data_IF_224725573144
#
_entry.id   IF_224725573144
#
_cell.length_a   1.000
_cell.length_b   1.000
_cell.length_c   1.000
_cell.angle_alpha   90.00
_cell.angle_beta   90.00
_cell.angle_gamma   90.00
#
_symmetry.space_group_name_H-M   'P 1'
#
loop_
_entity.id
_entity.type
_entity.pdbx_description
1 polymer ?
#
# COMPACT_ATOMS: atom_id res chain seq x y z
N UNK A 1 61.83 -35.33 21.99
CA UNK A 1 61.39 -34.40 22.60
C UNK A 1 59.91 -34.49 22.16
N UNK A 2 58.84 -34.85 22.45
CA UNK A 2 57.32 -34.79 22.16
C UNK A 2 56.47 -33.37 23.05
N UNK A 3 56.33 -32.88 22.17
CA UNK A 3 55.45 -31.29 22.89
C UNK A 3 53.96 -31.93 22.98
N UNK A 4 53.78 -32.49 24.19
CA UNK A 4 52.41 -32.20 24.50
C UNK A 4 51.54 -31.00 24.60
N UNK A 5 50.83 -31.06 23.28
CA UNK A 5 49.40 -30.01 23.60
C UNK A 5 48.78 -29.59 24.97
N UNK A 6 49.08 -28.59 25.61
CA UNK A 6 48.65 -28.08 26.43
C UNK A 6 46.69 -27.91 25.93
N UNK A 7 46.19 -28.75 26.47
CA UNK A 7 44.78 -28.95 26.54
C UNK A 7 44.32 -27.68 27.90
N UNK A 8 44.32 -26.59 27.79
CA UNK A 8 43.84 -25.35 28.24
C UNK A 8 42.24 -26.22 28.73
N UNK A 9 42.29 -26.42 29.61
CA UNK A 9 40.35 -26.70 30.04
C UNK A 9 39.98 -25.31 30.39
N UNK A 10 38.78 -24.81 29.99
CA UNK A 10 37.89 -23.66 30.16
C UNK A 10 37.49 -23.68 31.35
N UNK A 11 37.73 -22.55 32.35
CA UNK A 11 37.17 -22.51 33.60
C UNK A 11 35.69 -21.92 33.19
N UNK A 12 34.85 -22.84 34.34
CA UNK A 12 33.61 -21.41 34.60
C UNK A 12 33.40 -20.27 34.62
N UNK A 13 33.93 -19.72 35.23
CA UNK A 13 34.20 -18.27 35.15
C UNK A 13 34.31 -17.52 33.78
N UNK A 14 35.36 -18.48 32.97
CA UNK A 14 35.55 -17.60 31.54
C UNK A 14 34.27 -17.75 30.75
N UNK A 15 33.83 -19.18 30.50
CA UNK A 15 31.97 -19.25 30.11
C UNK A 15 31.16 -18.49 30.52
N UNK A 16 31.17 -18.51 32.06
CA UNK A 16 30.43 -17.55 32.38
C UNK A 16 30.68 -15.95 31.97
N UNK A 17 31.78 -15.12 31.93
CA UNK A 17 32.05 -14.09 31.50
C UNK A 17 31.42 -13.74 29.86
N UNK A 18 31.74 -14.84 28.85
CA UNK A 18 31.42 -14.89 27.65
C UNK A 18 29.71 -14.67 27.62
N UNK A 19 29.55 -15.58 27.90
CA UNK A 19 27.93 -15.46 27.89
C UNK A 19 27.25 -13.86 28.26
N UNK A 20 27.85 -13.88 29.33
CA UNK A 20 27.47 -12.32 30.22
C UNK A 20 27.71 -11.54 28.90
N UNK A 21 28.46 -10.93 27.78
CA UNK A 21 29.01 -10.45 27.20
C UNK A 21 28.43 -10.58 25.95
N UNK A 22 27.84 -11.65 25.70
CA UNK A 22 27.14 -11.65 24.79
C UNK A 22 25.63 -11.25 25.05
N UNK A 23 25.04 -11.77 26.24
CA UNK A 23 23.61 -11.16 26.53
C UNK A 23 23.27 -9.80 26.48
N UNK A 24 24.76 -8.99 26.91
CA UNK A 24 24.47 -7.19 26.85
C UNK A 24 24.26 -7.08 25.25
N UNK A 25 25.69 -7.69 24.57
CA UNK A 25 25.98 -7.39 23.11
C UNK A 25 24.10 -7.95 22.50
N UNK A 26 23.72 -8.51 22.66
CA UNK A 26 22.17 -9.05 22.24
C UNK A 26 21.31 -8.48 22.85
N UNK A 27 21.12 -8.30 24.14
CA UNK A 27 20.03 -6.79 24.45
C UNK A 27 20.27 -5.74 23.92
N UNK A 28 20.74 -4.91 23.31
CA UNK A 28 21.16 -3.92 23.02
C UNK A 28 21.23 -3.89 21.67
N UNK A 29 21.52 -4.84 20.47
CA UNK A 29 21.68 -5.08 19.27
C UNK A 29 20.00 -5.97 18.77
N UNK A 30 19.30 -6.68 19.68
CA UNK A 30 18.08 -6.98 19.06
C UNK A 30 16.93 -5.94 19.06
N UNK A 31 16.61 -4.85 19.73
CA UNK A 31 15.12 -3.76 19.29
C UNK A 31 16.64 -2.64 18.60
N UNK A 32 17.66 -2.50 18.37
CA UNK A 32 18.00 -1.78 16.84
C UNK A 32 18.34 -2.80 15.66
N UNK A 33 18.21 -3.99 15.55
CA UNK A 33 17.72 -4.54 14.53
C UNK A 33 16.37 -4.86 13.96
N UNK A 34 15.72 -4.72 15.11
CA UNK A 34 13.87 -4.55 14.96
C UNK A 34 13.45 -3.34 14.06
N UNK A 35 14.11 -2.20 14.44
CA UNK A 35 13.78 -0.66 14.10
C UNK A 35 14.30 -0.86 12.45
N UNK A 36 15.54 -0.85 12.33
CA UNK A 36 16.62 -1.13 11.40
C UNK A 36 15.55 -2.38 10.32
N UNK A 37 14.77 -3.33 10.46
CA UNK A 37 14.47 -4.36 9.67
C UNK A 37 13.02 -3.42 9.45
N UNK A 38 12.43 -3.19 9.85
CA UNK A 38 11.29 -2.24 9.96
C UNK A 38 11.22 -0.92 8.61
N UNK A 39 12.21 0.02 9.50
CA UNK A 39 12.92 1.04 8.36
C UNK A 39 13.24 0.74 6.81
N UNK A 40 13.76 -0.32 6.86
CA UNK A 40 14.34 -1.01 5.48
C UNK A 40 13.00 -1.73 4.43
N UNK A 41 12.17 -2.40 5.30
CA UNK A 41 10.52 -2.71 4.68
C UNK A 41 10.14 -1.54 4.09
N UNK A 42 9.89 0.01 4.86
CA UNK A 42 9.13 1.05 4.54
C UNK A 42 9.58 1.63 3.51
N UNK A 43 11.01 1.69 3.59
CA UNK A 43 12.05 2.08 2.50
C UNK A 43 11.39 1.14 1.08
N UNK A 44 11.36 -0.13 0.95
CA UNK A 44 10.73 -1.18 -0.13
C UNK A 44 9.68 -0.70 -0.53
N UNK A 45 8.59 -0.52 0.67
CA UNK A 45 7.08 0.17 0.30
C UNK A 45 7.42 1.62 -0.42
N UNK A 46 7.90 2.32 -0.28
CA UNK A 46 8.29 3.65 -0.84
C UNK A 46 8.84 3.50 -2.19
N UNK A 47 9.57 2.44 -2.25
CA UNK A 47 10.57 2.19 -4.28
C UNK A 47 9.33 1.85 -4.66
N UNK A 48 8.88 0.95 -4.26
CA UNK A 48 7.52 0.51 -5.04
C UNK A 48 6.64 1.45 -5.68
N UNK A 49 6.32 2.32 -4.68
CA UNK A 49 5.41 3.43 -5.27
C UNK A 49 6.33 4.01 -5.99
N UNK A 50 7.18 4.68 -6.08
CA UNK A 50 7.94 5.01 -6.86
C UNK A 50 8.35 4.33 -8.26
N UNK A 51 8.13 3.39 -8.29
CA UNK A 51 8.40 2.63 -9.77
C UNK A 51 6.86 2.47 -10.27
N UNK A 52 6.00 2.39 -9.48
CA UNK A 52 4.21 2.16 -10.08
C UNK A 52 4.06 3.53 -10.53
N UNK A 53 4.61 4.81 -10.13
CA UNK A 53 4.60 6.23 -10.27
C UNK A 53 5.18 6.32 -12.03
N UNK A 54 6.60 5.43 -11.90
CA UNK A 54 6.83 5.44 -13.35
C UNK A 54 6.06 4.82 -14.43
N UNK A 55 5.71 3.84 -13.57
CA UNK A 55 4.63 3.05 -14.96
C UNK A 55 3.39 3.51 -14.62
N UNK A 56 2.73 4.73 -14.38
CA UNK A 56 1.53 5.77 -14.34
C UNK A 56 2.17 6.52 -15.62
N UNK A 57 3.26 7.02 -15.37
CA UNK A 57 3.86 8.22 -16.64
C UNK A 57 4.26 7.37 -17.68
N UNK A 58 4.64 6.84 -17.42
CA UNK A 58 4.84 5.53 -18.99
C UNK A 58 3.58 5.24 -19.88
N UNK A 59 2.67 4.97 -19.19
CA UNK A 59 1.32 5.03 -19.21
C UNK A 59 0.49 5.83 -19.99
N UNK A 60 0.94 7.19 -18.93
CA UNK A 60 0.31 8.36 -19.65
C UNK A 60 0.89 8.81 -21.38
N UNK A 61 2.31 8.52 -21.15
CA UNK A 61 2.76 8.71 -22.44
C UNK A 61 2.03 8.09 -23.39
N UNK A 62 1.84 6.81 -23.58
CA UNK A 62 0.86 5.86 -24.76
C UNK A 62 -0.58 5.83 -24.83
N UNK A 63 -1.27 6.70 -23.77
CA UNK A 63 -2.29 7.18 -23.61
C UNK A 63 -2.66 8.56 -24.04
N UNK A 64 -2.34 9.52 -24.55
CA UNK A 64 -2.95 11.23 -24.79
C UNK A 64 -2.79 11.32 -23.40
N UNK A 65 -1.98 11.59 -22.43
CA UNK A 65 -1.61 11.99 -21.01
C UNK A 65 -3.55 11.42 -20.19
N UNK A 66 -3.56 10.46 -20.46
CA UNK A 66 -5.00 10.01 -19.73
C UNK A 66 -4.70 9.02 -18.60
N UNK A 67 -4.84 9.45 -17.72
CA UNK A 67 -5.05 8.57 -16.45
C UNK A 67 -5.66 7.38 -16.48
N UNK A 68 -5.32 5.97 -15.98
CA UNK A 68 -5.88 4.91 -16.40
C UNK A 68 -6.75 4.64 -15.59
N UNK A 69 -7.64 3.79 -15.60
CA UNK A 69 -9.20 3.28 -15.54
C UNK A 69 -9.36 2.73 -14.39
N UNK A 70 -9.63 3.56 -13.31
CA UNK A 70 -10.11 3.11 -12.09
C UNK A 70 -10.73 2.31 -12.10
N UNK A 71 -10.23 1.07 -11.29
CA UNK A 71 -11.00 -0.55 -11.25
C UNK A 71 -10.79 -0.14 -9.63
N UNK A 72 -12.35 -0.58 -8.93
CA UNK A 72 -12.15 -0.59 -7.69
C UNK A 72 -11.51 -2.18 -6.99
N UNK A 73 -11.35 -1.97 -5.67
CA UNK A 73 -10.93 -3.02 -4.97
C UNK A 73 -11.89 -3.95 -4.91
N UNK A 74 -12.33 -5.40 -4.91
CA UNK A 74 -12.80 -6.04 -5.45
C UNK A 74 -13.58 -6.90 -6.86
N UNK A 75 -12.37 -6.82 -8.09
CA UNK A 75 -13.01 -6.96 -9.32
C UNK A 75 -13.56 -8.45 -9.17
N UNK A 76 -14.87 -8.87 -10.24
CA UNK A 76 -15.07 -10.45 -10.41
C UNK A 76 -14.24 -10.56 -11.45
N UNK A 77 -13.39 -11.64 -12.00
CA UNK A 77 -13.37 -12.45 -10.83
C UNK A 77 -12.11 -12.13 -10.06
N UNK A 78 -11.38 -12.58 -8.90
CA UNK A 78 -10.73 -11.85 -7.71
C UNK A 78 -9.31 -11.67 -8.21
N UNK A 79 -8.53 -10.88 -7.41
CA UNK A 79 -7.24 -10.45 -7.50
C UNK A 79 -6.35 -12.04 -7.68
N UNK A 80 -5.55 -12.16 -8.89
CA UNK A 80 -4.79 -13.52 -9.52
C UNK A 80 -5.71 -14.41 -10.03
N UNK A 81 -6.71 -14.00 -10.64
CA UNK A 81 -7.49 -14.66 -11.44
C UNK A 81 -7.88 -14.17 -12.58
N UNK A 82 -8.12 -15.36 -13.66
CA UNK A 82 -8.13 -14.95 -15.04
C UNK A 82 -8.97 -13.68 -15.24
N UNK A 83 -8.95 -12.79 -16.04
CA UNK A 83 -9.74 -11.80 -15.93
C UNK A 83 -10.05 -11.10 -15.28
N UNK A 84 -9.41 -10.74 -13.84
CA UNK A 84 -9.55 -9.84 -13.02
C UNK A 84 -8.96 -8.39 -13.49
N UNK A 85 -9.71 -7.50 -13.35
CA UNK A 85 -9.24 -5.90 -13.69
C UNK A 85 -9.13 -4.95 -12.32
N UNK A 86 -7.97 -4.60 -12.40
CA UNK A 86 -7.23 -3.58 -11.78
C UNK A 86 -6.54 -2.55 -12.33
N UNK A 87 -6.07 -1.58 -11.79
CA UNK A 87 -5.17 -0.25 -12.32
C UNK A 87 -4.04 -1.09 -12.26
N UNK A 88 -3.15 -1.95 -11.56
CA UNK A 88 -1.99 -2.46 -11.17
C UNK A 88 -2.22 -3.74 -12.63
N UNK A 89 -2.97 -3.97 -13.32
CA UNK A 89 -2.99 -4.81 -14.49
C UNK A 89 -3.27 -3.88 -15.95
N UNK A 90 -3.99 -2.87 -15.57
CA UNK A 90 -3.43 -1.90 -16.80
C UNK A 90 -1.88 -1.73 -16.32
N UNK A 91 -1.05 -1.21 -15.38
CA UNK A 91 0.10 -0.67 -15.13
C UNK A 91 1.02 -2.03 -15.26
N UNK A 92 0.59 -3.16 -15.78
CA UNK A 92 1.36 -4.18 -15.39
C UNK A 92 2.58 -4.32 -17.26
N UNK A 93 2.29 -3.76 -18.24
CA UNK A 93 2.85 -3.72 -19.32
C UNK A 93 4.12 -2.86 -18.99
N UNK A 94 4.03 -1.76 -18.14
CA UNK A 94 4.86 -0.75 -17.40
C UNK A 94 6.05 -0.83 -16.86
N UNK A 95 5.77 -2.11 -15.56
CA UNK A 95 6.53 -3.13 -14.96
C UNK A 95 6.90 -3.91 -15.52
N UNK A 96 8.67 -4.17 -15.41
CA UNK A 96 9.30 -5.35 -15.35
C UNK A 96 8.73 -6.50 -14.66
N UNK A 97 8.19 -7.34 -13.78
CA UNK A 97 8.40 -8.71 -13.28
C UNK A 97 7.45 -9.24 -12.79
N UNK A 98 6.59 -9.88 -13.92
CA UNK A 98 6.08 -10.84 -13.25
C UNK A 98 5.61 -11.55 -14.86
N UNK A 99 6.08 -12.98 -14.78
CA UNK A 99 6.05 -14.20 -15.52
C UNK A 99 4.30 -15.20 -14.81
N UNK A 100 3.32 -15.33 -15.81
CA UNK A 100 2.19 -16.37 -15.72
C UNK A 100 2.79 -17.00 -14.32
N UNK A 101 2.17 -16.93 -12.92
CA UNK A 101 1.97 -18.11 -11.69
C UNK A 101 1.33 -19.30 -12.37
N UNK A 102 1.20 -20.19 -11.56
CA UNK A 102 -0.04 -21.53 -11.30
C UNK A 102 -0.51 -21.54 -10.35
N UNK A 103 -1.92 -21.63 -10.14
CA UNK A 103 -2.03 -22.29 -8.50
C UNK A 103 -1.77 -23.30 -8.07
N UNK A 104 -2.07 -24.19 -7.34
CA UNK A 104 -1.85 -25.43 -6.77
C UNK A 104 -2.34 -25.98 -7.59
N UNK A 105 -3.42 -25.93 -8.26
CA UNK A 105 -4.20 -26.42 -9.75
C UNK A 105 -3.29 -27.01 -11.26
N UNK A 106 -2.70 -26.10 -11.06
CA UNK A 106 -2.07 -25.79 -12.48
C UNK A 106 -2.76 -24.60 -13.47
N UNK A 107 -4.01 -23.87 -13.04
CA UNK A 107 -4.40 -22.82 -13.46
C UNK A 107 -3.35 -22.06 -13.38
N UNK A 108 -3.12 -21.47 -14.73
CA UNK A 108 -2.65 -20.03 -15.24
C UNK A 108 -3.16 -18.46 -14.02
N UNK A 109 -2.50 -18.50 -13.03
CA UNK A 109 -2.91 -16.96 -12.42
C UNK A 109 -2.34 -16.08 -13.27
N UNK A 110 -3.22 -15.10 -12.94
CA UNK A 110 -2.58 -13.62 -13.33
C UNK A 110 -1.29 -13.50 -12.27
N UNK A 111 -0.35 -13.39 -12.68
CA UNK A 111 0.74 -13.19 -11.66
C UNK A 111 0.65 -11.81 -10.58
N UNK A 112 0.25 -12.27 -9.41
CA UNK A 112 0.27 -10.85 -8.77
C UNK A 112 1.86 -10.25 -8.85
N UNK A 113 1.94 -8.78 -9.64
CA UNK A 113 2.71 -8.21 -9.08
C UNK A 113 3.59 -7.86 -8.19
N UNK A 114 4.70 -8.70 -7.72
CA UNK A 114 5.48 -8.39 -6.30
C UNK A 114 5.17 -7.01 -6.24
N UNK A 115 5.79 -5.28 -7.42
CA UNK A 115 5.63 -4.34 -7.06
C UNK A 115 4.62 -4.17 -6.37
N UNK A 116 3.57 -4.56 -6.50
CA UNK A 116 2.21 -3.89 -5.81
C UNK A 116 2.09 -4.44 -4.48
N UNK A 117 3.26 -5.47 -3.95
CA UNK A 117 3.08 -5.69 -2.44
C UNK A 117 4.36 -5.00 -1.55
N UNK A 118 3.47 -4.31 -0.79
CA UNK A 118 4.34 -3.47 0.29
C UNK A 118 4.51 -4.91 1.33
N UNK A 119 5.74 -4.69 2.03
CA UNK A 119 6.29 -5.63 2.73
C UNK A 119 5.68 -5.65 4.28
N UNK A 120 5.33 -4.46 4.05
CA UNK A 120 4.49 -4.02 5.95
C UNK A 120 3.26 -4.71 5.89
N UNK A 121 2.27 -4.97 4.85
CA UNK A 121 1.63 -5.22 4.43
C UNK A 121 1.21 -6.46 5.21
N UNK A 122 0.21 -6.22 5.92
CA UNK A 122 -0.18 -7.42 6.99
C UNK A 122 -1.84 -7.43 7.20
N UNK A 123 -2.35 -7.28 5.71
CA UNK A 123 -4.04 -7.13 5.67
C UNK A 123 -4.67 -6.49 6.72
N UNK A 124 -6.07 -6.08 6.72
CA UNK A 124 -6.74 -4.53 7.61
C UNK A 124 -8.01 -6.17 7.54
N UNK A 125 -9.37 -5.12 8.25
CA UNK A 125 -10.94 -6.26 8.42
C UNK A 125 -11.36 -6.20 7.49
N UNK A 126 -11.30 -5.96 6.15
CA UNK A 126 -11.42 -6.31 4.79
C UNK A 126 -10.78 -7.53 4.02
N UNK A 127 -9.55 -7.75 4.62
CA UNK A 127 -8.89 -8.97 4.22
C UNK A 127 -9.58 -10.37 4.23
N UNK A 128 -9.81 -10.61 5.50
CA UNK A 128 -10.15 -11.87 5.62
C UNK A 128 -11.59 -12.22 6.06
N UNK A 129 -12.46 -10.97 5.34
CA UNK A 129 -14.13 -10.81 5.23
C UNK A 129 -13.92 -11.17 4.18
N UNK A 130 -13.66 -10.34 2.74
CA UNK A 130 -14.18 -10.66 1.32
C UNK A 130 -13.37 -11.20 0.80
N UNK A 131 -11.89 -12.19 1.11
CA UNK A 131 -11.20 -12.92 1.02
C UNK A 131 -10.68 -13.46 1.60
N UNK A 132 -10.84 -14.66 2.56
CA UNK A 132 -10.97 -15.64 3.54
C UNK A 132 -9.58 -16.40 3.74
N UNK A 133 -9.19 -16.45 2.65
CA UNK A 133 -7.52 -17.24 2.61
C UNK A 133 -6.57 -15.59 2.69
N UNK A 134 -6.92 -14.43 2.18
CA UNK A 134 -6.07 -13.51 1.82
C UNK A 134 -5.38 -13.53 3.58
N UNK A 135 -4.04 -13.05 3.44
CA UNK A 135 -3.38 -12.87 4.66
C UNK A 135 -2.74 -11.55 4.55
N UNK A 136 -2.92 -10.55 3.35
CA UNK A 136 -2.57 -8.87 2.79
C UNK A 136 -3.58 -8.70 2.06
N UNK A 137 -4.02 -7.28 1.70
CA UNK A 137 -4.46 -7.09 0.82
C UNK A 137 -4.00 -6.71 -0.81
N UNK A 138 -2.56 -7.08 -0.73
CA UNK A 138 -1.81 -7.41 -2.18
C UNK A 138 -2.57 -8.99 -2.70
N UNK A 139 -2.84 -10.03 -1.57
CA UNK A 139 -3.51 -11.20 -1.89
C UNK A 139 -4.60 -11.01 -1.73
N UNK A 140 -5.94 -10.20 -1.20
CA UNK A 140 -7.30 -10.22 -1.59
C UNK A 140 -7.62 -9.47 -2.80
N UNK A 141 -7.22 -8.20 -3.38
CA UNK A 141 -7.20 -7.28 -4.40
C UNK A 141 -5.77 -6.61 -5.15
N UNK A 142 -4.81 -7.46 -5.31
CA UNK A 142 -3.84 -7.53 -6.08
C UNK A 142 -2.69 -6.39 -5.48
N UNK A 143 -3.39 -5.15 -4.79
CA UNK A 143 -2.37 -4.19 -4.37
C UNK A 143 -2.49 -4.23 -3.17
N UNK A 144 -1.01 -3.72 -2.20
CA UNK A 144 -1.41 -3.42 -0.73
C UNK A 144 -1.13 -2.03 -1.22
N UNK A 145 -1.21 -1.05 -2.47
CA UNK A 145 -1.55 0.28 -2.57
C UNK A 145 -2.75 0.75 -3.07
N UNK A 146 -3.51 1.57 -2.52
CA UNK A 146 -4.47 2.29 -2.70
C UNK A 146 -4.35 3.55 -3.81
N UNK A 147 -4.62 3.36 -4.99
CA UNK A 147 -4.75 4.90 -5.88
C UNK A 147 -6.13 5.56 -5.55
N UNK A 148 -6.42 6.47 -6.31
CA UNK A 148 -6.61 7.86 -5.54
C UNK A 148 -7.75 7.85 -7.06
N UNK A 149 -9.15 7.05 -6.54
CA UNK A 149 -10.32 7.34 -7.40
C UNK A 149 -10.44 8.82 -8.22
N UNK A 150 -10.37 9.89 -7.88
CA UNK A 150 -10.82 11.13 -8.57
C UNK A 150 -9.39 11.46 -9.41
N UNK A 151 -8.16 10.46 -9.18
CA UNK A 151 -7.22 10.38 -10.03
C UNK A 151 -7.12 9.83 -11.48
N UNK A 152 -8.50 9.21 -11.50
CA UNK A 152 -7.98 7.45 -12.82
C UNK A 152 -9.39 8.07 -13.26
N UNK A 153 -9.29 7.89 -14.66
CA UNK A 153 -10.39 7.77 -15.33
C UNK A 153 -11.42 6.76 -14.85
N UNK A 154 -12.33 7.42 -15.04
CA UNK A 154 -14.03 6.40 -15.15
C UNK A 154 -14.69 6.30 -16.11
N UNK A 155 -15.01 4.66 -16.64
CA UNK A 155 -15.69 4.44 -17.86
C UNK A 155 -17.17 3.65 -17.32
N UNK A 156 -18.52 4.31 -18.13
CA UNK A 156 -19.33 4.18 -18.30
C UNK A 156 -19.45 2.39 -18.50
N UNK A 157 -19.78 1.66 -17.73
CA UNK A 157 -19.87 -0.19 -17.82
C UNK A 157 -18.94 -0.61 -17.28
N UNK A 158 -17.54 -0.29 -16.98
CA UNK A 158 -16.58 -0.85 -16.26
C UNK A 158 -17.16 -0.91 -14.91
N UNK A 159 -16.75 -1.15 -13.79
CA UNK A 159 -16.76 -1.99 -12.66
C UNK A 159 -16.11 -0.65 -11.32
N UNK A 160 -17.00 -0.14 -10.61
CA UNK A 160 -16.91 0.21 -9.17
C UNK A 160 -16.55 -0.43 -8.16
N UNK A 161 -16.34 0.18 -6.96
CA UNK A 161 -16.75 -0.94 -5.66
C UNK A 161 -17.50 -2.16 -5.87
N UNK A 162 -17.38 -3.15 -5.83
CA UNK A 162 -17.91 -4.22 -5.67
C UNK A 162 -18.20 -4.71 -6.91
N UNK A 163 -18.03 -4.64 -7.60
CA UNK A 163 -18.76 -4.86 -9.23
C UNK A 163 -19.99 -4.48 -9.84
N UNK A 164 -20.28 -2.84 -9.26
CA UNK A 164 -21.52 -2.21 -9.71
C UNK A 164 -20.56 -1.21 -10.55
N UNK A 165 -21.18 -1.28 -12.10
CA UNK A 165 -20.72 -0.58 -13.19
C UNK A 165 -21.10 0.86 -12.93
N UNK A 166 -20.40 1.87 -13.25
CA UNK A 166 -20.07 3.31 -13.57
C UNK A 166 -21.45 3.40 -14.63
N UNK A 167 -22.07 4.13 -14.34
CA UNK A 167 -23.40 4.54 -15.52
C UNK A 167 -23.07 5.84 -16.06
N UNK A 168 -21.65 6.26 -15.79
CA UNK A 168 -21.02 7.68 -16.24
C UNK A 168 -19.87 7.66 -16.71
N UNK A 169 -19.13 8.66 -17.61
CA UNK A 169 -17.79 8.02 -17.97
C UNK A 169 -17.07 9.74 -17.74
N UNK A 170 -15.98 9.17 -17.29
CA UNK A 170 -15.02 10.99 -16.44
C UNK A 170 -13.42 10.88 -17.19
N UNK A 171 -13.28 11.25 -17.60
CA UNK A 171 -11.70 11.19 -18.24
C UNK A 171 -10.69 12.14 -17.41
N UNK A 172 -9.70 11.60 -16.96
CA UNK A 172 -8.80 12.24 -16.28
C UNK A 172 -7.52 12.66 -16.92
N UNK A 173 -7.05 13.74 -17.40
CA UNK A 173 -5.69 13.75 -17.87
C UNK A 173 -4.97 14.78 -17.14
N UNK A 174 -3.40 14.61 -17.28
CA UNK A 174 -2.61 14.81 -17.23
C UNK A 174 -2.54 16.49 -16.52
N UNK A 175 -2.91 16.71 -18.28
CA UNK A 175 -2.64 17.97 -18.54
C UNK A 175 -3.93 19.08 -17.27
N UNK A 176 -4.74 18.43 -17.08
CA UNK A 176 -5.86 19.22 -15.70
C UNK A 176 -5.42 19.12 -14.28
N UNK A 177 -4.50 18.50 -13.80
CA UNK A 177 -3.59 18.41 -12.43
C UNK A 177 -3.09 19.87 -12.26
N UNK A 178 -3.49 21.20 -11.47
CA UNK A 178 -3.13 22.07 -11.20
C UNK A 178 -1.74 22.01 -10.33
N UNK A 179 -1.91 21.09 -9.58
CA UNK A 179 -0.63 20.95 -8.59
C UNK A 179 0.41 19.37 -8.53
N UNK A 180 0.89 18.74 -9.29
CA UNK A 180 0.87 18.16 -9.37
C UNK A 180 2.03 17.30 -8.13
N UNK A 181 2.76 17.81 -7.98
CA UNK A 181 3.88 18.09 -6.59
C UNK A 181 2.70 17.66 -4.88
N UNK A 182 1.67 17.92 -5.44
CA UNK A 182 0.62 18.13 -4.37
C UNK A 182 -0.26 16.89 -4.10
N UNK A 183 -0.62 16.76 -5.59
CA UNK A 183 -2.09 16.07 -5.83
C UNK A 183 -1.37 14.43 -5.69
N UNK A 184 -1.72 13.56 -4.91
CA UNK A 184 -1.36 12.17 -4.41
C UNK A 184 -2.91 11.33 -5.67
N UNK A 185 -1.88 10.55 -6.20
CA UNK A 185 -2.37 9.23 -7.24
C UNK A 185 -2.18 8.16 -6.46
N UNK A 186 -1.77 7.91 -5.53
CA UNK A 186 -1.77 6.27 -4.41
C UNK A 186 -1.31 6.56 -3.10
N UNK A 187 -2.06 5.75 -2.38
CA UNK A 187 -0.97 5.67 -0.96
C UNK A 187 -0.53 4.31 -0.31
N UNK A 188 -0.22 4.29 0.70
CA UNK A 188 -0.13 2.50 1.33
C UNK A 188 -1.98 2.92 1.78
N UNK A 189 -2.08 1.40 1.37
CA UNK A 189 -4.14 0.54 2.07
C UNK A 189 -4.12 1.22 3.22
N UNK A 190 -3.28 0.92 4.16
CA UNK A 190 -3.63 1.07 5.47
C UNK A 190 -2.87 2.19 5.69
N UNK A 191 -3.51 3.72 5.74
CA UNK A 191 -3.23 5.03 5.88
C UNK A 191 -3.78 5.73 7.01
N UNK A 192 -3.23 6.54 8.33
CA UNK A 192 -3.71 7.37 9.36
C UNK A 192 -4.77 8.46 8.89
N UNK A 193 -4.59 8.22 7.34
CA UNK A 193 -5.56 9.63 6.74
C UNK A 193 -6.76 9.78 7.24
N UNK A 194 -7.41 8.16 6.86
CA UNK A 194 -9.04 8.04 7.78
C UNK A 194 -8.79 7.86 8.70
N UNK A 195 -8.73 8.00 9.95
CA UNK A 195 -8.53 7.81 11.22
C UNK A 195 -9.92 8.78 11.57
N UNK A 196 -10.27 8.60 12.77
CA UNK A 196 -11.41 8.74 13.58
C UNK A 196 -12.00 10.37 13.95
N UNK A 197 -11.14 11.40 13.86
CA UNK A 197 -11.08 12.50 13.63
C UNK A 197 -11.99 13.27 12.49
N UNK A 198 -11.61 11.98 11.16
CA UNK A 198 -12.26 12.46 9.89
C UNK A 198 -13.43 11.73 10.13
N UNK A 199 -13.41 10.43 10.34
CA UNK A 199 -14.58 9.06 9.63
C UNK A 199 -15.33 8.69 10.94
N UNK A 200 -16.15 8.82 11.29
CA UNK A 200 -16.69 8.31 12.81
C UNK A 200 -16.70 6.66 12.72
N UNK A 201 -16.93 6.27 11.48
CA UNK A 201 -16.74 4.62 11.40
C UNK A 201 -15.88 4.01 11.02
N UNK A 202 -14.38 4.92 11.28
CA UNK A 202 -13.34 4.53 10.19
C UNK A 202 -12.88 3.10 11.33
N UNK A 203 -12.87 3.27 12.39
CA UNK A 203 -12.46 2.07 13.15
C UNK A 203 -13.21 0.86 12.91
N UNK A 204 -14.33 1.25 13.41
CA UNK A 204 -15.23 -0.86 12.62
C UNK A 204 -14.77 -1.06 11.28
N UNK A 205 -14.88 -0.20 10.58
CA UNK A 205 -14.95 -0.61 9.18
C UNK A 205 -13.52 -0.72 8.47
N UNK A 206 -12.97 0.46 8.34
CA UNK A 206 -11.54 -0.05 8.13
C UNK A 206 -10.37 -0.22 8.97
N UNK A 207 -10.43 -0.21 10.13
CA UNK A 207 -9.50 -0.59 11.06
C UNK A 207 -8.06 0.85 11.52
N UNK A 208 -8.37 2.18 10.96
CA UNK A 208 -7.37 2.97 10.82
C UNK A 208 -6.70 2.99 12.11
N UNK A 209 -6.19 4.65 12.30
CA UNK A 209 -5.55 4.51 13.25
C UNK A 209 -6.81 4.87 14.56
N UNK A 210 -6.94 3.71 15.22
CA UNK A 210 -7.71 3.58 15.99
C UNK A 210 -7.11 2.51 17.48
N UNK A 211 -7.47 2.25 18.96
CA UNK A 211 -7.53 1.32 19.36
C UNK A 211 -7.18 0.01 19.20
N UNK A 212 -7.01 -1.14 19.86
CA UNK A 212 -6.73 -2.23 19.37
C UNK A 212 -8.21 -2.59 19.56
N UNK A 213 -9.04 -3.51 18.93
CA UNK A 213 -8.03 -4.40 18.03
C UNK A 213 -8.10 -4.05 16.44
N UNK A 214 -8.55 -2.48 16.43
CA UNK A 214 -8.93 -2.09 14.96
C UNK A 214 -7.67 -1.31 14.62
N UNK A 215 -6.62 -1.28 15.37
CA UNK A 215 -5.00 -0.27 14.74
C UNK A 215 -4.39 -1.17 13.74
N UNK A 216 -5.01 -1.36 12.57
CA UNK A 216 -4.47 -2.40 11.64
C UNK A 216 -3.39 -1.15 11.16
N UNK A 217 -3.65 -0.09 10.78
CA UNK A 217 -2.61 0.92 9.77
C UNK A 217 -1.40 1.08 11.09
N UNK A 218 -1.55 1.06 12.46
CA UNK A 218 -0.41 0.93 12.76
C UNK A 218 0.64 -0.49 13.11
N UNK A 219 -0.19 -1.05 12.27
CA UNK A 219 0.71 -2.49 12.64
C UNK A 219 1.55 -2.73 11.27
N UNK A 220 0.91 -1.84 9.96
CA UNK A 220 1.95 -1.50 8.76
C UNK A 220 3.02 -0.58 8.57
N UNK A 221 2.62 0.78 9.58
CA UNK A 221 3.56 1.60 9.98
C UNK A 221 2.96 2.68 10.67
N UNK A 222 4.36 2.21 12.03
CA UNK A 222 3.92 2.90 13.01
C UNK A 222 4.01 4.38 13.59
N UNK A 223 4.55 5.15 12.61
CA UNK A 223 4.34 6.31 12.62
C UNK A 223 3.90 7.47 11.52
N UNK A 224 3.79 6.69 10.35
CA UNK A 224 3.45 7.43 9.41
C UNK A 224 2.57 6.54 8.28
N UNK A 225 2.88 7.01 6.83
CA UNK A 225 2.58 6.00 5.58
C UNK A 225 3.30 6.81 4.18
N UNK A 226 3.43 6.19 3.59
CA UNK A 226 3.60 6.50 1.91
C UNK A 226 2.62 7.22 1.08
N UNK A 227 2.94 8.06 0.28
CA UNK A 227 2.01 8.57 -0.50
C UNK A 227 3.30 9.17 -1.87
N UNK A 228 2.06 8.44 -3.11
CA UNK A 228 2.95 8.72 -4.51
C UNK A 228 2.26 9.53 -5.23
N UNK A 229 2.33 10.99 -5.35
CA UNK A 229 2.13 12.38 -6.35
C UNK A 229 2.30 12.41 -8.12
N UNK A 230 1.63 12.82 -8.49
CA UNK A 230 0.98 13.00 -9.82
C UNK A 230 2.59 13.67 -10.15
N UNK A 231 3.04 13.98 -10.19
CA UNK A 231 4.60 14.06 -10.84
C UNK A 231 5.39 13.02 -11.13
N UNK A 232 5.39 11.78 -9.96
CA UNK A 232 6.10 10.66 -9.49
C UNK A 232 6.92 10.93 -8.36
N UNK A 233 6.47 11.49 -8.00
CA UNK A 233 7.47 11.51 -6.66
C UNK A 233 6.65 10.91 -5.08
N UNK A 234 7.51 10.30 -4.25
CA UNK A 234 7.07 9.56 -3.17
C UNK A 234 7.28 10.27 -1.94
N UNK A 235 6.48 10.77 -0.78
CA UNK A 235 6.80 10.70 0.28
C UNK A 235 5.96 9.98 1.60
N UNK A 236 6.96 9.53 2.73
CA UNK A 236 6.63 9.20 3.34
C UNK A 236 6.02 10.51 4.41
N UNK A 237 4.89 10.26 4.88
CA UNK A 237 4.43 11.38 6.04
C UNK A 237 3.99 10.95 6.76
N UNK A 238 4.60 11.95 8.30
CA UNK A 238 4.58 11.50 9.86
C UNK A 238 3.11 12.58 10.12
N UNK A 239 2.26 11.79 11.48
CA UNK A 239 1.17 12.67 11.86
C UNK A 239 0.39 13.33 10.93
N UNK A 240 -1.09 13.51 11.70
CA UNK A 240 -2.66 13.74 11.45
C UNK A 240 -2.52 15.40 10.16
N UNK A 241 -1.61 15.50 9.09
CA UNK A 241 -1.81 16.59 8.37
C UNK A 241 -3.01 16.58 8.12
N UNK A 242 -3.94 17.22 7.87
CA UNK A 242 -5.39 17.76 7.26
C UNK A 242 -5.12 17.63 5.68
N UNK A 243 -6.58 17.28 5.43
CA UNK A 243 -6.42 18.12 3.75
C UNK A 243 -6.16 19.58 3.81
N UNK A 244 -5.48 20.50 2.59
CA UNK A 244 -5.89 21.44 2.10
C UNK A 244 -7.43 21.80 1.81
N UNK A 245 -8.34 22.51 3.05
CA UNK A 245 -10.03 22.63 2.55
C UNK A 245 -10.14 24.03 1.64
N UNK A 246 -9.30 24.40 0.98
CA UNK A 246 -8.85 25.74 1.11
C UNK A 246 -9.15 25.46 -0.97
N UNK A 247 -8.26 24.14 -1.17
CA UNK A 247 -8.55 23.62 -2.69
C UNK A 247 -9.95 22.65 -3.39
N UNK A 248 -10.05 23.00 -4.33
CA UNK A 248 -10.84 22.27 -5.09
C UNK A 248 -11.18 21.55 -6.14
N UNK A 249 -11.46 20.41 -7.26
CA UNK A 249 -11.39 19.88 -8.51
C UNK A 249 -11.78 20.54 -8.83
N UNK A 250 -11.73 20.10 -10.14
CA UNK A 250 -12.52 21.36 -11.03
C UNK A 250 -13.80 21.09 -11.23
N UNK A 251 -14.42 20.62 -10.22
CA UNK A 251 -16.25 20.80 -10.29
C UNK A 251 -16.40 21.50 -9.19
N UNK A 252 -15.48 21.94 -8.68
CA UNK A 252 -15.41 22.98 -7.28
C UNK A 252 -15.66 22.58 -6.19
N UNK A 253 -15.71 21.14 -5.87
CA UNK A 253 -15.72 20.62 -4.55
C UNK A 253 -14.60 20.68 -3.88
N UNK A 254 -14.85 21.01 -2.63
CA UNK A 254 -13.68 20.97 -1.76
C UNK A 254 -13.27 19.12 -0.98
N UNK A 255 -12.04 18.94 -0.39
CA UNK A 255 -12.42 17.47 -0.17
C UNK A 255 -13.30 17.45 1.45
N UNK A 256 -13.27 18.62 2.35
CA UNK A 256 -14.15 18.13 2.83
C UNK A 256 -16.13 18.53 2.95
N UNK A 257 -16.07 19.15 1.58
CA UNK A 257 -16.93 19.30 1.45
C UNK A 257 -18.44 17.73 0.96
N UNK A 258 -20.14 18.15 1.64
CA UNK A 258 -20.56 16.24 1.42
C UNK A 258 -20.82 16.42 0.20
N UNK A 259 -20.83 14.70 0.21
CA UNK A 259 -20.75 14.10 -1.36
C UNK A 259 -22.46 13.73 -0.97
N UNK A 260 -23.22 13.41 -2.25
CA UNK A 260 -24.10 13.03 -2.16
C UNK A 260 -24.33 11.43 -1.81
N UNK A 261 -23.76 10.82 -1.68
CA UNK A 261 -23.80 9.62 -1.52
C UNK A 261 -22.15 8.56 -0.50
N UNK A 262 -21.48 9.54 -0.28
CA UNK A 262 -20.13 9.34 0.18
C UNK A 262 -19.50 9.26 1.11
N UNK A 263 -20.54 10.19 1.38
CA UNK A 263 -20.37 11.41 2.55
C UNK A 263 -19.87 12.51 2.84
N UNK A 264 -18.37 12.56 2.33
CA UNK A 264 -17.65 13.62 2.05
C UNK A 264 -17.05 13.53 0.67
N UNK A 265 -16.63 14.65 -0.49
CA UNK A 265 -15.68 14.28 -1.63
C UNK A 265 -14.44 13.79 -1.20
N UNK A 266 -13.96 13.84 0.52
CA UNK A 266 -12.58 13.40 0.54
C UNK A 266 -12.60 11.57 0.70
N UNK A 267 -14.03 11.30 1.36
CA UNK A 267 -14.43 9.96 1.07
C UNK A 267 -14.50 9.10 -0.67
N UNK A 268 -14.97 10.40 -1.10
CA UNK A 268 -15.52 9.97 -2.38
C UNK A 268 -14.30 9.85 -3.90
N UNK A 269 -13.25 10.35 -3.13
CA UNK A 269 -11.72 10.88 -4.37
C UNK A 269 -10.80 10.05 -3.25
N UNK A 270 -10.89 9.99 -2.19
CA UNK A 270 -9.31 9.09 -1.33
C UNK A 270 -8.56 10.55 -1.35
#
# INVERSE_FOLDING_TARGET
MRNRPDNKAFTLIELLVVIAIIAILAAILFPIFARAKEAAKKTHCLSNLRQIGMAVRMYLQDYDDTYPIFYAYMSNPAAGQPGHKGVETLLHPYIQSGGVDSDANGVKTFALEPIFKCPLDQGGPFTDRDVPTARSYWQAYGSSYRFTKCMFSVVAGESSSNNVPYDYTKIVKDSEVQFPSETRIARDEMHYAFDREYTPDACNRYGYDCDPPWNFYRRWHHLGGNFLYADGHTKFTVGHAGFDEARVDPEGHRSGDPHPTEGTWYWACD
#
